data_IF_459871610541
#
_entry.id   IF_459871610541
#
_cell.length_a   1.000
_cell.length_b   1.000
_cell.length_c   1.000
_cell.angle_alpha   90.00
_cell.angle_beta   90.00
_cell.angle_gamma   90.00
#
_symmetry.space_group_name_H-M   'P 1'
#
loop_
_entity.id
_entity.type
_entity.pdbx_description
1 polymer ?
#
# COMPACT_ATOMS: atom_id res chain seq x y z
N UNK A 1 22.53 10.71 21.95
CA UNK A 1 21.42 10.49 21.33
C UNK A 1 21.16 10.91 19.70
N UNK A 2 20.50 9.76 18.69
CA UNK A 2 20.26 9.62 17.32
C UNK A 2 18.78 10.53 17.50
N UNK A 3 18.53 11.72 17.24
CA UNK A 3 17.59 12.38 16.99
C UNK A 3 17.11 11.47 15.93
N UNK A 4 15.78 10.38 16.20
CA UNK A 4 15.16 10.60 15.09
C UNK A 4 13.75 11.20 14.91
N UNK A 5 14.26 12.39 14.68
CA UNK A 5 12.93 12.96 13.95
C UNK A 5 12.47 12.34 12.14
N UNK A 6 11.86 10.89 12.47
CA UNK A 6 10.98 10.41 11.80
C UNK A 6 9.96 11.45 10.83
N UNK A 7 10.46 12.38 10.45
CA UNK A 7 9.28 13.21 9.74
C UNK A 7 8.59 12.31 9.06
N UNK A 8 7.13 12.29 9.50
CA UNK A 8 6.16 11.44 8.62
C UNK A 8 6.25 12.09 7.13
N UNK A 9 6.30 13.17 6.82
CA UNK A 9 6.04 13.37 5.93
C UNK A 9 7.26 13.02 4.73
N UNK A 10 8.38 12.38 5.63
CA UNK A 10 9.27 12.03 4.55
C UNK A 10 8.73 10.39 3.46
N UNK A 11 8.04 9.81 4.10
CA UNK A 11 7.75 8.70 3.93
C UNK A 11 6.44 8.52 2.88
N UNK A 12 5.37 9.68 3.46
CA UNK A 12 4.06 9.25 2.58
C UNK A 12 4.48 9.65 0.91
N UNK A 13 5.01 9.73 -0.05
CA UNK A 13 5.19 9.60 -1.03
C UNK A 13 5.44 8.14 -1.28
N UNK A 14 6.29 7.39 -0.85
CA UNK A 14 6.46 5.86 -0.63
C UNK A 14 5.57 5.30 -0.54
N UNK A 15 5.21 5.37 0.46
CA UNK A 15 3.60 4.52 0.68
C UNK A 15 2.45 5.06 -0.38
N UNK A 16 2.56 6.49 -0.93
CA UNK A 16 0.97 6.33 -1.66
C UNK A 16 1.78 5.93 -3.12
N UNK A 17 3.00 5.53 -3.11
CA UNK A 17 3.66 5.44 -4.74
C UNK A 17 3.52 3.78 -4.47
N UNK A 18 3.87 3.21 -3.28
CA UNK A 18 3.76 1.62 -3.52
C UNK A 18 2.02 1.29 -3.38
N UNK A 19 1.24 1.75 -2.85
CA UNK A 19 -0.36 2.03 -2.70
C UNK A 19 -0.50 1.88 -4.32
N UNK A 20 -0.40 3.06 -5.00
CA UNK A 20 -0.76 2.85 -5.89
C UNK A 20 -0.31 1.96 -7.62
N UNK A 21 1.11 1.66 -6.83
CA UNK A 21 1.15 0.25 -7.47
C UNK A 21 1.11 -1.27 -7.67
N UNK A 22 0.40 -1.30 -6.46
CA UNK A 22 0.23 -2.30 -6.05
C UNK A 22 -1.30 -2.71 -6.29
N UNK A 23 -2.10 -1.24 -6.41
CA UNK A 23 -3.93 -1.23 -6.62
C UNK A 23 -3.65 -1.27 -8.19
N UNK A 24 -2.88 -0.53 -9.02
CA UNK A 24 -2.35 -0.69 -10.31
C UNK A 24 -2.38 -2.25 -11.10
N UNK A 25 -1.34 -3.23 -10.30
CA UNK A 25 -1.18 -4.28 -10.08
C UNK A 25 -2.32 -5.53 -10.18
N UNK A 26 -2.85 -4.94 -9.14
CA UNK A 26 -4.42 -5.93 -8.93
C UNK A 26 -5.16 -5.60 -9.96
N UNK A 27 -5.86 -4.38 -10.11
CA UNK A 27 -6.60 -4.42 -11.06
C UNK A 27 -6.03 -4.40 -12.62
N UNK A 28 -4.68 -4.60 -12.80
CA UNK A 28 -4.67 -5.20 -14.11
C UNK A 28 -4.48 -7.01 -14.68
N UNK A 29 -4.41 -7.46 -13.23
CA UNK A 29 -4.54 -9.01 -12.58
C UNK A 29 -6.50 -9.17 -12.82
N UNK A 30 -7.18 -8.23 -12.38
CA UNK A 30 -8.84 -8.64 -11.86
C UNK A 30 -9.23 -9.00 -13.50
N UNK A 31 -8.65 -8.27 -14.35
CA UNK A 31 -9.56 -8.06 -15.39
C UNK A 31 -9.25 -9.49 -16.18
N UNK A 32 -8.23 -10.39 -16.11
CA UNK A 32 -8.08 -11.79 -15.92
C UNK A 32 -6.96 -11.52 -17.91
N UNK A 33 -7.12 -10.70 -18.52
CA UNK A 33 -7.09 -9.90 -20.24
C UNK A 33 -5.65 -9.87 -19.85
N UNK A 34 -4.72 -9.65 -18.83
CA UNK A 34 -4.05 -8.82 -18.57
C UNK A 34 -3.89 -6.91 -19.41
N UNK A 35 -5.10 -6.55 -19.19
CA UNK A 35 -5.67 -5.27 -20.35
C UNK A 35 -5.58 -4.02 -19.44
N UNK A 36 -5.51 -3.46 -19.64
CA UNK A 36 -6.17 -1.78 -19.17
C UNK A 36 -7.44 -1.35 -19.70
N UNK A 37 -8.34 -2.07 -20.03
CA UNK A 37 -10.06 -1.85 -20.15
C UNK A 37 -10.30 -1.76 -18.93
N UNK A 38 -10.06 -1.42 -17.65
CA UNK A 38 -10.83 -1.05 -16.66
C UNK A 38 -10.72 0.57 -16.32
N UNK A 39 -9.26 0.72 -17.06
CA UNK A 39 -9.41 2.15 -17.64
C UNK A 39 -10.77 2.96 -17.98
N UNK A 40 -11.02 2.35 -19.15
CA UNK A 40 -12.19 3.00 -19.98
C UNK A 40 -13.47 3.13 -19.64
N UNK A 41 -14.00 2.43 -18.31
CA UNK A 41 -15.19 2.79 -17.01
C UNK A 41 -14.89 3.62 -15.99
N UNK A 42 -15.33 4.98 -15.96
CA UNK A 42 -15.19 5.64 -14.79
C UNK A 42 -15.44 5.26 -13.31
N UNK A 43 -16.73 4.07 -13.15
CA UNK A 43 -16.79 3.31 -12.65
C UNK A 43 -15.66 2.46 -11.63
N UNK A 44 -14.79 1.99 -12.70
CA UNK A 44 -13.29 1.33 -12.21
C UNK A 44 -12.67 2.39 -11.36
N UNK A 45 -12.48 3.54 -11.80
CA UNK A 45 -11.66 4.75 -11.41
C UNK A 45 -11.68 5.09 -10.08
N UNK A 46 -13.11 4.62 -9.74
CA UNK A 46 -13.58 5.35 -8.01
C UNK A 46 -13.50 4.26 -7.66
N UNK A 47 -13.68 2.66 -7.99
CA UNK A 47 -12.99 1.65 -6.95
C UNK A 47 -11.29 1.84 -6.74
N UNK A 48 -10.90 2.47 -7.43
CA UNK A 48 -9.35 2.04 -7.81
C UNK A 48 -9.00 3.14 -6.74
N UNK A 49 -9.59 4.23 -6.87
CA UNK A 49 -8.95 5.52 -5.84
C UNK A 49 -9.71 4.68 -4.37
N UNK A 50 -10.60 3.97 -3.98
CA UNK A 50 -11.05 3.85 -2.56
C UNK A 50 -9.94 2.58 -2.29
N UNK A 51 -9.56 1.78 -3.59
CA UNK A 51 -8.42 0.76 -3.23
C UNK A 51 -6.95 1.51 -2.38
N UNK A 52 -6.73 2.62 -3.18
CA UNK A 52 -5.46 3.15 -2.95
C UNK A 52 -5.72 3.71 -1.98
N UNK A 53 -6.61 4.30 -1.48
CA UNK A 53 -6.92 5.32 -0.01
C UNK A 53 -6.87 3.92 1.11
N UNK A 54 -7.56 2.58 1.22
CA UNK A 54 -7.60 1.61 2.01
C UNK A 54 -5.97 1.31 2.48
N UNK A 55 -5.37 0.91 1.20
CA UNK A 55 -4.21 0.61 1.06
C UNK A 55 -3.23 1.39 1.61
N UNK A 56 -3.16 2.87 1.54
CA UNK A 56 -2.52 3.39 2.01
C UNK A 56 -2.62 3.83 3.49
N UNK A 57 -4.28 4.03 4.22
CA UNK A 57 -4.40 3.81 5.47
C UNK A 57 -4.30 3.09 6.06
N UNK A 58 -4.10 1.57 5.11
CA UNK A 58 -3.06 0.69 6.10
C UNK A 58 -1.80 0.89 6.53
N UNK A 59 -1.26 1.19 5.89
CA UNK A 59 0.39 1.11 5.67
C UNK A 59 0.70 2.47 6.66
N UNK A 60 -0.17 3.62 6.50
CA UNK A 60 0.19 4.78 7.46
C UNK A 60 -0.22 4.51 9.23
N UNK A 61 -1.52 3.13 8.78
CA UNK A 61 -1.99 2.96 10.87
C UNK A 61 -1.19 1.96 10.98
N UNK A 62 -0.50 0.84 10.07
CA UNK A 62 0.70 0.23 10.58
C UNK A 62 2.44 0.29 10.58
N UNK A 63 2.43 1.87 9.78
CA UNK A 63 3.62 2.58 10.05
C UNK A 63 3.75 3.13 11.71
N UNK A 64 2.43 3.60 11.80
CA UNK A 64 2.04 4.27 13.28
C UNK A 64 2.44 3.14 14.36
N UNK A 65 1.87 2.06 14.06
CA UNK A 65 1.67 0.69 15.33
C UNK A 65 3.04 0.32 14.91
N UNK A 66 4.33 -0.17 14.22
CA UNK A 66 4.87 -0.56 14.40
C UNK A 66 6.17 0.40 15.07
N UNK A 67 6.02 1.47 15.19
CA UNK A 67 6.95 2.64 15.66
C UNK A 67 6.62 2.64 16.83
N UNK A 68 5.21 2.44 17.28
CA UNK A 68 5.58 1.94 19.11
C UNK A 68 5.75 0.30 19.75
N UNK A 69 5.99 -0.40 18.72
CA UNK A 69 5.86 -1.28 18.84
C UNK A 69 7.35 -2.16 18.84
N UNK A 70 8.11 -1.95 17.81
CA UNK A 70 9.21 -1.84 17.72
C UNK A 70 10.49 -0.83 17.76
N UNK A 71 11.64 -0.70 18.17
CA UNK A 71 12.82 -0.25 17.94
C UNK A 71 13.31 -0.73 16.64
N UNK A 72 13.17 -0.14 15.52
CA UNK A 72 13.91 -0.74 14.65
C UNK A 72 14.65 0.49 14.07
N UNK A 73 16.28 -0.49 14.31
CA UNK A 73 17.60 0.06 14.35
C UNK A 73 18.14 1.08 13.09
N UNK A 74 17.43 0.27 12.13
CA UNK A 74 17.59 0.85 10.61
C UNK A 74 16.45 1.26 9.90
N UNK A 75 16.04 2.17 9.39
CA UNK A 75 15.45 3.00 8.09
C UNK A 75 14.71 2.19 7.59
N UNK A 76 16.01 1.17 6.86
CA UNK A 76 15.37 0.47 5.72
C UNK A 76 14.68 -0.55 5.69
N UNK A 77 15.11 -1.32 7.04
CA UNK A 77 14.55 -2.28 7.36
C UNK A 77 13.07 -1.75 7.80
N UNK A 78 13.03 -0.82 8.48
CA UNK A 78 11.45 -0.50 8.72
C UNK A 78 10.52 -0.21 7.45
N UNK A 79 11.11 0.40 5.88
CA UNK A 79 10.59 0.73 5.07
C UNK A 79 9.95 -0.93 4.50
N UNK A 80 10.91 -1.94 4.69
CA UNK A 80 10.55 -3.25 3.87
C UNK A 80 9.97 -4.01 4.58
N UNK A 81 9.05 -3.82 5.73
CA UNK A 81 8.46 -4.53 6.25
C UNK A 81 7.46 -4.10 6.19
N UNK A 82 7.38 -2.47 6.08
CA UNK A 82 5.50 -1.65 5.86
C UNK A 82 5.44 -2.35 4.62
N UNK A 83 6.53 -2.05 3.79
CA UNK A 83 5.81 -2.24 2.41
C UNK A 83 5.46 -4.34 1.70
N UNK A 84 6.25 -4.67 2.75
CA UNK A 84 6.21 -6.31 2.28
C UNK A 84 4.61 -6.56 3.06
N UNK A 85 4.28 -6.21 4.40
CA UNK A 85 3.47 -5.85 4.87
C UNK A 85 1.60 -5.31 3.87
N UNK A 86 2.27 -4.57 3.49
CA UNK A 86 0.98 -3.95 2.33
C UNK A 86 0.96 -4.68 1.24
N UNK A 87 1.83 -5.11 0.51
CA UNK A 87 1.67 -5.95 -0.59
C UNK A 87 0.75 -7.43 -0.03
N UNK A 88 1.31 -8.10 1.33
CA UNK A 88 0.35 -9.12 1.69
C UNK A 88 -0.54 -8.89 1.94
N UNK A 89 -1.10 -7.71 2.84
CA UNK A 89 -2.57 -7.53 2.77
C UNK A 89 -3.39 -7.01 1.20
N UNK A 90 -2.67 -6.53 0.24
CA UNK A 90 -3.39 -6.79 -0.99
C UNK A 90 -3.57 -7.79 -1.92
N UNK A 91 -2.86 -8.91 -1.55
CA UNK A 91 -3.23 -10.15 -1.81
C UNK A 91 -4.16 -10.71 -1.21
N UNK A 92 -4.14 -10.34 0.37
CA UNK A 92 -5.38 -10.81 0.84
C UNK A 92 -6.54 -10.43 0.64
N UNK A 93 -6.49 -9.34 0.55
CA UNK A 93 -7.91 -8.30 -0.16
C UNK A 93 -8.30 -8.90 -1.48
N UNK A 94 -7.40 -9.14 -2.17
CA UNK A 94 -7.59 -9.23 -3.70
C UNK A 94 -8.27 -11.10 -3.78
N UNK A 95 -7.84 -11.86 -3.10
CA UNK A 95 -8.05 -13.67 -2.76
C UNK A 95 -9.28 -13.43 -2.11
N UNK A 96 -9.78 -12.70 -1.12
CA UNK A 96 -11.01 -12.59 -0.19
C UNK A 96 -12.40 -12.60 -1.45
N UNK A 97 -11.89 -11.15 -2.28
CA UNK A 97 -13.06 -10.32 -3.63
C UNK A 97 -13.31 -11.28 -4.24
N UNK A 98 -12.20 -12.00 -4.93
CA UNK A 98 -11.96 -13.28 -6.12
C UNK A 98 -12.39 -14.74 -5.72
N UNK A 99 -13.19 -14.74 -4.73
CA UNK A 99 -13.85 -15.97 -4.17
C UNK A 99 -15.04 -15.87 -4.08
#
# INVERSE_FOLDING_TARGET
MYNTSTNPDKHLHIFLTTALLITFFLFFIDEGNFNLSWMSDGGNWFVFAIYIGLLFAVQLGLSWLLSQLIRFRSERIYLLVNGGIGILLAIVIACWIFR
#
